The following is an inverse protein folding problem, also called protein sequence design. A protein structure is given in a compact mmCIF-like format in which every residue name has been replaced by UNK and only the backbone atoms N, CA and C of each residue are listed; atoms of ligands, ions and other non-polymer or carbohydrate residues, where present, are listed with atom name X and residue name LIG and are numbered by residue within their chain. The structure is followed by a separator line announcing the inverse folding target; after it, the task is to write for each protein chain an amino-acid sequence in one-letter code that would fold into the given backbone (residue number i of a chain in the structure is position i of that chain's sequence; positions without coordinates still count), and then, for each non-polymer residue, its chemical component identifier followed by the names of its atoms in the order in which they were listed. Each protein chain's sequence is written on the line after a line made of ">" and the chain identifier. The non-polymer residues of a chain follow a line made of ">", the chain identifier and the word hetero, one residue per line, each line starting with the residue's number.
data_IF_641871218366
#
_entry.id   IF_641871218366
#
_cell.length_a   1.000
_cell.length_b   1.000
_cell.length_c   1.000
_cell.angle_alpha   90.00
_cell.angle_beta   90.00
_cell.angle_gamma   90.00
#
_symmetry.space_group_name_H-M   'P 1'
#
loop_
_entity.id
_entity.type
_entity.pdbx_description
1 polymer ?
#
# COMPACT_ATOMS: atom_id res chain seq x y z
N UNK A 1 -14.21 -3.19 14.10
CA UNK A 1 -13.09 -4.36 15.00
C UNK A 1 -11.71 -4.13 14.94
N UNK A 2 -11.13 -3.95 16.24
CA UNK A 2 -9.89 -3.57 16.67
C UNK A 2 -9.13 -4.33 15.92
N UNK A 3 -8.22 -4.11 15.17
CA UNK A 3 -7.10 -4.89 14.20
C UNK A 3 -6.46 -5.62 15.47
N UNK A 4 -6.34 -6.90 15.97
CA UNK A 4 -6.07 -7.83 17.03
C UNK A 4 -4.80 -7.08 17.57
N UNK A 5 -4.42 -7.31 18.56
CA UNK A 5 -3.29 -6.13 19.49
C UNK A 5 -2.01 -6.54 18.76
N UNK A 6 -1.33 -5.44 18.75
CA UNK A 6 -0.02 -4.93 18.55
C UNK A 6 1.01 -6.72 18.92
N UNK A 7 0.36 -7.40 19.73
CA UNK A 7 1.36 -8.90 19.85
C UNK A 7 1.36 -9.29 19.01
N UNK A 8 0.36 -9.94 17.92
CA UNK A 8 -0.02 -10.55 17.01
C UNK A 8 0.81 -10.06 15.62
N UNK A 9 0.84 -8.85 15.44
CA UNK A 9 1.50 -8.08 14.74
C UNK A 9 2.86 -8.07 14.52
N UNK A 10 3.34 -8.70 15.68
CA UNK A 10 4.86 -8.49 16.09
C UNK A 10 5.10 -9.99 15.89
N UNK A 11 4.30 -10.43 16.10
CA UNK A 11 5.13 -12.07 16.03
C UNK A 11 5.03 -12.30 13.99
N UNK A 12 3.86 -12.07 13.53
CA UNK A 12 4.39 -12.01 12.13
C UNK A 12 4.92 -11.62 11.25
N UNK A 13 5.46 -10.10 12.07
CA UNK A 13 6.45 -9.18 11.37
C UNK A 13 7.90 -10.35 11.66
N UNK A 14 8.12 -11.22 12.89
CA UNK A 14 9.37 -11.63 13.28
C UNK A 14 9.26 -12.87 12.19
N UNK A 15 8.02 -13.72 11.99
CA UNK A 15 7.97 -14.91 11.02
C UNK A 15 8.28 -14.36 9.73
N UNK A 16 8.04 -13.06 8.93
CA UNK A 16 8.31 -12.84 7.81
C UNK A 16 9.76 -12.45 7.89
N UNK A 17 10.19 -11.81 8.64
CA UNK A 17 11.78 -11.69 8.17
C UNK A 17 12.79 -12.87 8.40
N UNK A 18 12.51 -13.59 9.50
CA UNK A 18 12.83 -15.07 9.52
C UNK A 18 13.08 -15.88 8.07
N UNK A 19 11.98 -15.59 7.86
CA UNK A 19 11.43 -16.34 5.90
C UNK A 19 12.04 -15.76 5.25
N UNK A 20 12.01 -14.05 4.82
CA UNK A 20 12.79 -14.00 3.84
C UNK A 20 14.68 -13.93 3.95
N UNK A 21 14.85 -14.11 5.29
CA UNK A 21 16.65 -14.31 5.49
C UNK A 21 16.79 -15.81 4.74
N UNK A 22 15.68 -17.11 5.51
CA UNK A 22 15.80 -18.05 5.17
C UNK A 22 15.96 -18.57 3.53
N UNK A 23 14.90 -17.84 3.16
CA UNK A 23 14.89 -18.20 1.64
C UNK A 23 15.69 -17.47 1.02
N UNK A 24 16.57 -16.39 1.09
CA UNK A 24 17.53 -15.82 0.12
C UNK A 24 19.18 -16.82 0.85
N UNK A 25 18.78 -17.62 1.70
CA UNK A 25 20.02 -18.43 2.50
C UNK A 25 19.66 -19.66 1.91
N UNK A 26 18.50 -19.84 1.88
CA UNK A 26 18.67 -21.54 1.67
C UNK A 26 17.98 -21.97 -0.14
N UNK A 27 17.31 -21.16 -0.45
CA UNK A 27 16.48 -21.05 -1.96
C UNK A 27 15.78 -21.73 -1.02
N UNK A 28 14.70 -21.91 -0.43
CA UNK A 28 13.72 -22.88 0.15
C UNK A 28 12.92 -22.34 1.16
N UNK A 29 11.67 -22.39 0.67
CA UNK A 29 10.62 -21.52 1.24
C UNK A 29 10.05 -22.74 2.66
N UNK A 30 9.89 -22.32 3.61
CA UNK A 30 9.06 -22.89 4.80
C UNK A 30 8.12 -22.75 5.43
N UNK A 31 7.35 -20.99 5.51
CA UNK A 31 6.27 -20.43 6.15
C UNK A 31 5.55 -19.27 5.23
N UNK A 32 5.83 -18.90 4.35
CA UNK A 32 5.14 -18.13 3.43
C UNK A 32 3.70 -18.45 2.91
N UNK A 33 3.86 -19.94 2.64
CA UNK A 33 2.27 -20.21 2.14
C UNK A 33 1.57 -20.13 3.72
N UNK A 34 2.00 -20.56 4.67
CA UNK A 34 1.16 -20.54 5.98
C UNK A 34 1.13 -18.64 6.32
N UNK A 35 2.12 -18.21 6.55
CA UNK A 35 1.78 -16.84 6.70
C UNK A 35 0.86 -16.26 5.44
N UNK A 36 0.97 -16.47 4.57
CA UNK A 36 -0.36 -16.09 3.21
C UNK A 36 -1.33 -16.58 3.24
N UNK A 37 -1.75 -18.05 4.09
CA UNK A 37 -3.38 -18.70 4.38
C UNK A 37 -3.78 -17.82 5.53
N UNK A 38 -2.93 -17.50 6.66
CA UNK A 38 -3.30 -16.51 7.90
C UNK A 38 -3.32 -15.49 7.24
N UNK A 39 -3.03 -14.62 6.49
CA UNK A 39 -2.91 -13.54 6.18
C UNK A 39 -4.63 -13.15 5.41
N UNK A 40 -4.96 -14.11 4.35
CA UNK A 40 -5.94 -14.22 3.75
C UNK A 40 -7.30 -15.30 4.75
N UNK A 41 -7.14 -15.62 5.37
CA UNK A 41 -7.72 -16.20 6.46
C UNK A 41 -8.68 -15.05 7.43
N UNK A 42 -7.48 -13.97 7.75
CA UNK A 42 -8.34 -12.89 8.67
C UNK A 42 -8.52 -11.54 7.68
N UNK A 43 -8.21 -11.81 6.64
CA UNK A 43 -8.42 -10.34 6.03
C UNK A 43 -8.87 -10.51 4.32
N UNK A 44 -8.59 -11.66 4.10
CA UNK A 44 -8.89 -11.90 2.65
C UNK A 44 -10.48 -12.46 2.24
N UNK A 45 -11.38 -12.32 3.53
CA UNK A 45 -13.20 -12.22 3.42
C UNK A 45 -13.76 -11.77 4.10
N UNK A 46 -13.28 -10.22 3.92
CA UNK A 46 -13.91 -9.01 4.84
C UNK A 46 -14.73 -8.29 4.19
N UNK A 47 -15.86 -8.34 4.04
CA UNK A 47 -16.74 -6.97 3.15
C UNK A 47 -16.78 -5.64 3.63
N UNK A 48 -16.08 -5.53 5.10
CA UNK A 48 -16.53 -4.16 5.67
C UNK A 48 -15.08 -3.28 5.43
N UNK A 49 -15.22 -2.08 5.40
CA UNK A 49 -14.02 -1.38 5.33
C UNK A 49 -13.26 -1.48 7.34
N UNK A 50 -12.20 -1.42 6.99
CA UNK A 50 -11.10 -1.48 8.28
C UNK A 50 -10.28 -0.29 8.49
N UNK A 51 -9.97 0.33 9.43
CA UNK A 51 -9.11 1.45 9.51
C UNK A 51 -7.90 0.83 9.63
N UNK A 52 -6.98 1.37 8.83
CA UNK A 52 -5.96 0.78 8.29
C UNK A 52 -4.71 1.48 9.21
N UNK A 53 -4.72 1.63 10.10
CA UNK A 53 -2.90 2.65 10.96
C UNK A 53 -1.98 1.93 10.59
N UNK A 54 -1.18 2.69 10.33
CA UNK A 54 0.11 3.02 10.13
C UNK A 54 0.43 2.99 11.97
N UNK A 55 1.52 2.01 11.88
CA UNK A 55 2.78 2.49 13.09
C UNK A 55 3.94 2.82 12.95
N UNK A 56 4.51 3.50 13.67
CA UNK A 56 5.63 3.90 13.76
C UNK A 56 6.64 3.01 13.29
N UNK A 57 8.17 2.75 12.41
CA UNK A 57 9.07 2.03 11.79
C UNK A 57 10.02 2.43 12.21
N UNK A 58 10.69 1.73 12.85
CA UNK A 58 12.45 1.65 13.22
C UNK A 58 13.28 1.31 11.66
N UNK A 59 14.79 1.24 11.35
CA UNK A 59 15.24 1.13 10.64
C UNK A 59 15.25 -0.52 10.06
N UNK A 60 15.15 -1.32 11.42
CA UNK A 60 15.51 -2.84 11.47
C UNK A 60 14.00 -3.46 11.28
N UNK A 61 12.77 -2.88 11.70
CA UNK A 61 11.55 -3.71 11.47
C UNK A 61 10.60 -2.97 9.73
N UNK A 62 11.34 -2.02 9.28
CA UNK A 62 10.67 -0.98 8.23
C UNK A 62 9.89 -2.25 7.23
N UNK A 63 11.18 -3.14 6.30
CA UNK A 63 10.98 -4.04 5.61
C UNK A 63 9.68 -5.32 5.67
N UNK A 64 9.55 -6.17 6.97
CA UNK A 64 8.94 -6.83 7.65
C UNK A 64 7.76 -6.19 7.95
N UNK A 65 7.41 -4.93 8.43
CA UNK A 65 6.38 -4.42 8.45
C UNK A 65 5.50 -3.94 7.31
N UNK A 66 6.52 -3.69 6.19
CA UNK A 66 5.64 -3.29 5.16
C UNK A 66 5.07 -4.32 4.18
N UNK A 67 6.12 -5.44 4.24
CA UNK A 67 5.41 -6.64 4.02
C UNK A 67 4.11 -7.18 4.34
N UNK A 68 4.30 -7.40 5.86
CA UNK A 68 2.95 -7.56 6.34
C UNK A 68 1.44 -6.43 5.94
N UNK A 69 1.56 -5.53 6.07
CA UNK A 69 0.69 -4.43 5.89
C UNK A 69 0.45 -4.71 4.35
N UNK A 70 1.30 -4.82 3.22
CA UNK A 70 1.43 -4.67 1.62
C UNK A 70 0.33 -6.21 1.73
N UNK A 71 0.26 -7.27 2.17
CA UNK A 71 0.33 -8.70 2.24
C UNK A 71 -1.30 -8.63 2.71
N UNK A 72 -1.17 -7.61 3.83
CA UNK A 72 -2.97 -7.39 4.33
C UNK A 72 -4.03 -6.60 3.12
N UNK A 73 -3.84 -5.80 2.82
CA UNK A 73 -3.73 -4.88 1.88
C UNK A 73 -4.22 -5.85 0.71
N UNK A 74 -3.44 -6.42 -0.14
CA UNK A 74 -3.38 -7.02 -1.07
C UNK A 74 -4.60 -8.35 -0.56
N UNK A 75 -4.72 -9.25 0.51
CA UNK A 75 -5.80 -10.04 0.66
C UNK A 75 -6.64 -9.28 0.77
N UNK A 76 -7.14 -8.18 1.35
CA UNK A 76 -8.59 -7.20 1.35
C UNK A 76 -8.74 -6.72 -0.20
N UNK A 77 -8.23 -6.46 -1.32
CA UNK A 77 -8.19 -5.83 -1.89
C UNK A 77 -8.65 -6.63 -3.24
N UNK A 78 -7.66 -7.76 -2.90
CA UNK A 78 -7.83 -9.26 -4.03
C UNK A 78 -9.57 -9.83 -3.77
N UNK A 79 -9.96 -9.88 -2.60
CA UNK A 79 -11.37 -10.23 -2.02
C UNK A 79 -12.52 -9.40 -2.94
N UNK A 80 -11.88 -7.42 -2.75
CA UNK A 80 -13.21 -6.87 -3.21
C UNK A 80 -13.36 -7.10 -4.61
N UNK A 81 -11.99 -7.58 -5.41
CA UNK A 81 -12.06 -8.13 -6.87
C UNK A 81 -12.02 -8.76 -6.97
N UNK A 82 -12.83 -9.76 -6.29
CA UNK A 82 -13.55 -11.00 -6.73
C UNK A 82 -12.43 -12.03 -7.55
N UNK A 83 -11.21 -11.64 -7.48
CA UNK A 83 -9.95 -12.30 -7.50
C UNK A 83 -10.16 -13.90 -7.39
N UNK A 84 -9.81 -14.96 -8.48
CA UNK A 84 -9.98 -16.46 -8.16
C UNK A 84 -8.68 -16.58 -7.25
N UNK A 85 -9.01 -17.33 -6.16
CA UNK A 85 -8.79 -17.98 -4.73
C UNK A 85 -7.36 -18.39 -5.22
N UNK A 86 -6.31 -18.95 -6.10
CA UNK A 86 -4.95 -19.09 -6.35
C UNK A 86 -4.23 -18.01 -6.67
N UNK A 87 -4.81 -16.80 -7.07
CA UNK A 87 -4.58 -15.70 -8.04
C UNK A 87 -3.71 -14.76 -6.43
N UNK A 88 -5.00 -14.61 -5.96
CA UNK A 88 -4.94 -13.89 -4.36
C UNK A 88 -4.31 -14.75 -3.57
N UNK A 89 -3.73 -16.00 -3.47
CA UNK A 89 -2.96 -16.60 -3.01
C UNK A 89 -1.40 -16.66 -3.33
N UNK A 90 -1.65 -16.22 -4.44
CA UNK A 90 -0.03 -15.79 -5.14
C UNK A 90 0.43 -14.39 -4.89
N UNK A 91 -0.54 -13.67 -4.85
CA UNK A 91 -0.66 -12.26 -4.54
C UNK A 91 0.26 -11.64 -3.38
N UNK A 92 -0.49 -12.20 -2.46
CA UNK A 92 -0.34 -12.24 -1.06
C UNK A 92 1.05 -12.76 -1.02
N UNK A 93 1.56 -13.91 -1.22
CA UNK A 93 2.58 -14.55 -1.40
C UNK A 93 3.66 -13.62 -2.07
N UNK A 94 3.23 -12.87 -3.33
CA UNK A 94 4.66 -12.03 -4.01
C UNK A 94 4.38 -10.99 -2.64
N UNK A 95 3.41 -10.31 -2.09
CA UNK A 95 3.88 -9.11 -1.27
C UNK A 95 4.08 -9.10 -0.25
N UNK A 96 4.47 -10.70 0.06
CA UNK A 96 5.52 -11.37 1.39
C UNK A 96 7.00 -10.76 1.13
N UNK A 97 7.12 -11.32 -0.21
CA UNK A 97 8.38 -11.32 -0.89
C UNK A 97 8.88 -10.35 -1.64
N UNK A 98 8.18 -9.25 -2.10
CA UNK A 98 8.06 -8.07 -3.16
C UNK A 98 9.47 -7.37 -3.05
N UNK A 99 9.69 -7.04 -1.95
CA UNK A 99 11.18 -6.42 -1.52
C UNK A 99 12.39 -7.11 -1.02
N UNK A 100 12.13 -8.26 -1.79
CA UNK A 100 13.35 -9.15 -1.24
C UNK A 100 14.51 -8.81 -1.74
N UNK A 101 15.03 -7.89 -2.95
CA UNK A 101 16.00 -7.51 -3.43
C UNK A 101 16.36 -6.43 -2.43
N UNK A 102 15.67 -5.81 -1.88
CA UNK A 102 16.11 -4.87 -0.94
C UNK A 102 16.17 -5.21 0.07
N UNK A 103 16.13 -6.01 0.85
CA UNK A 103 16.22 -6.88 2.24
C UNK A 103 17.74 -7.49 1.78
N UNK A 104 18.03 -8.16 0.88
CA UNK A 104 19.31 -9.10 0.51
C UNK A 104 19.92 -7.60 0.52
N UNK A 105 20.13 -6.50 0.06
CA UNK A 105 20.85 -5.11 -0.11
C UNK A 105 21.50 -4.51 1.10
N UNK A 106 20.47 -4.81 2.28
CA UNK A 106 20.31 -3.59 3.53
C UNK A 106 20.17 -2.44 2.79
N UNK A 107 19.66 -2.30 2.16
CA UNK A 107 19.28 -0.55 1.24
C UNK A 107 18.13 -0.07 1.83
N UNK A 108 18.22 0.61 2.89
CA UNK A 108 17.15 1.02 2.99
C UNK A 108 16.87 3.03 2.63
N UNK A 109 17.67 3.21 1.41
CA UNK A 109 17.86 4.42 0.78
C UNK A 109 16.36 5.11 0.11
N UNK A 110 15.12 4.01 0.10
CA UNK A 110 14.22 4.55 -0.08
C UNK A 110 12.96 4.95 0.92
N UNK A 111 13.23 5.69 1.95
CA UNK A 111 11.89 6.06 2.71
C UNK A 111 11.98 7.54 2.62
N UNK A 112 11.18 7.56 1.41
CA UNK A 112 9.87 8.81 1.93
C UNK A 112 10.60 9.90 0.70
N UNK A 113 11.94 9.53 -0.30
CA UNK A 113 12.77 10.45 -0.95
C UNK A 113 12.01 10.34 -2.77
N UNK A 114 11.41 11.46 -3.36
CA UNK A 114 10.88 11.46 -4.68
C UNK A 114 11.88 10.47 -5.34
N UNK A 115 11.56 9.49 -6.23
CA UNK A 115 12.50 8.67 -6.54
C UNK A 115 12.45 9.19 -8.02
N UNK A 116 13.71 9.46 -8.63
CA UNK A 116 13.96 9.32 -10.07
C UNK A 116 14.26 7.88 -10.96
N UNK A 117 14.24 8.51 -12.38
CA UNK A 117 13.66 7.25 -13.37
C UNK A 117 15.11 6.37 -12.93
N UNK A 118 16.14 6.92 -12.71
CA UNK A 118 17.42 6.01 -12.43
C UNK A 118 17.35 5.49 -11.05
N UNK A 119 16.48 5.66 -10.52
CA UNK A 119 16.66 4.98 -8.97
C UNK A 119 15.48 4.03 -9.23
N UNK A 120 14.52 3.73 -9.87
CA UNK A 120 13.49 3.10 -10.59
C UNK A 120 14.21 1.46 -10.96
N UNK A 121 15.10 2.25 -11.69
CA UNK A 121 15.97 0.93 -12.81
C UNK A 121 17.00 0.24 -11.69
N UNK A 122 17.38 0.95 -11.29
CA UNK A 122 18.55 0.12 -10.22
C UNK A 122 17.66 -1.03 -9.09
N UNK A 123 16.46 0.09 -8.71
CA UNK A 123 15.79 -0.89 -7.96
C UNK A 123 15.39 -2.06 -8.33
N UNK A 124 14.89 -2.16 -10.00
CA UNK A 124 14.09 -3.20 -11.07
C UNK A 124 15.15 -4.33 -11.09
N UNK A 125 16.64 -3.78 -11.07
CA UNK A 125 17.72 -4.70 -11.39
C UNK A 125 17.77 -5.14 -10.29
N UNK A 126 18.09 -4.66 -8.60
CA UNK A 126 18.23 -5.35 -7.47
C UNK A 126 17.18 -6.52 -7.38
N UNK A 127 15.55 -6.25 -7.23
CA UNK A 127 14.63 -6.69 -7.48
C UNK A 127 14.78 -8.06 -8.58
N UNK A 128 14.93 -8.13 -9.57
CA UNK A 128 15.35 -9.31 -10.39
C UNK A 128 16.16 -10.34 -10.10
N UNK A 129 17.69 -9.74 -9.57
CA UNK A 129 18.03 -10.72 -8.74
C UNK A 129 17.56 -11.94 -7.76
N UNK A 130 16.68 -10.95 -7.02
CA UNK A 130 16.13 -11.59 -5.91
C UNK A 130 14.76 -12.54 -6.26
N UNK A 131 14.34 -12.40 -7.64
CA UNK A 131 13.11 -12.99 -8.03
C UNK A 131 13.01 -14.48 -8.54
N UNK A 132 14.64 -14.70 -9.00
CA UNK A 132 14.98 -15.77 -9.02
C UNK A 132 14.94 -16.80 -8.17
N UNK A 133 15.21 -16.08 -7.28
CA UNK A 133 15.78 -17.22 -5.56
C UNK A 133 14.07 -17.44 -5.53
N UNK A 134 13.08 -16.86 -5.27
CA UNK A 134 11.49 -16.52 -5.49
C UNK A 134 11.14 -17.70 -6.30
N UNK A 135 11.30 -18.10 -7.51
CA UNK A 135 11.43 -18.64 -8.50
C UNK A 135 11.47 -20.33 -7.64
N UNK A 136 12.48 -20.33 -7.70
CA UNK A 136 13.24 -21.72 -7.06
C UNK A 136 12.88 -22.07 -5.88
N UNK A 137 12.38 -20.99 -4.57
CA UNK A 137 12.01 -21.73 -3.53
C UNK A 137 10.29 -22.24 -3.10
N UNK A 138 9.79 -21.88 -4.79
CA UNK A 138 8.34 -22.20 -4.58
C UNK A 138 7.91 -23.38 -5.93
N UNK A 139 8.22 -23.89 -5.73
CA UNK A 139 8.58 -24.82 -7.20
C UNK A 139 7.35 -24.73 -8.18
N UNK A 140 5.91 -25.59 -7.65
CA UNK A 140 4.85 -25.17 -8.96
C UNK A 140 4.34 -23.52 -9.25
N UNK A 141 4.40 -22.87 -7.83
CA UNK A 141 3.99 -21.50 -7.79
C UNK A 141 4.77 -20.16 -7.87
N UNK A 142 5.98 -20.80 -8.59
CA UNK A 142 7.43 -19.85 -8.18
C UNK A 142 7.19 -18.74 -9.27
N UNK A 143 6.57 -19.17 -9.98
CA UNK A 143 6.51 -18.94 -11.79
C UNK A 143 5.62 -17.78 -11.52
N UNK A 144 4.36 -17.82 -10.75
CA UNK A 144 3.27 -17.10 -10.61
C UNK A 144 3.53 -15.67 -10.21
N UNK A 145 4.65 -15.97 -8.61
CA UNK A 145 4.57 -15.24 -7.77
C UNK A 145 5.69 -14.27 -8.07
N UNK A 146 6.60 -14.45 -8.90
CA UNK A 146 7.79 -13.81 -9.70
C UNK A 146 7.28 -12.92 -10.17
N UNK A 147 6.46 -13.19 -11.44
CA UNK A 147 5.68 -13.13 -12.56
C UNK A 147 5.11 -11.70 -11.78
N UNK A 148 3.99 -11.55 -10.46
CA UNK A 148 3.45 -10.60 -9.98
C UNK A 148 4.20 -9.83 -9.65
N UNK A 149 5.01 -10.22 -9.07
CA UNK A 149 6.47 -9.07 -8.22
C UNK A 149 7.12 -8.60 -9.89
N UNK A 150 7.54 -9.25 -10.97
CA UNK A 150 8.03 -8.68 -11.68
C UNK A 150 7.48 -7.29 -12.62
N UNK A 151 5.79 -7.62 -12.64
CA UNK A 151 4.98 -7.08 -13.07
C UNK A 151 5.43 -5.42 -12.48
N UNK A 152 4.67 -5.86 -11.43
CA UNK A 152 4.83 -4.68 -10.29
C UNK A 152 5.64 -3.82 -10.41
N UNK A 153 7.13 -4.73 -10.21
CA UNK A 153 8.28 -3.57 -9.95
C UNK A 153 8.34 -2.90 -11.22
N UNK A 154 8.55 -3.16 -12.21
CA UNK A 154 8.72 -2.92 -13.65
C UNK A 154 7.65 -1.83 -14.09
N UNK A 155 6.21 -2.21 -13.71
CA UNK A 155 5.52 -0.59 -14.06
C UNK A 155 5.44 0.51 -13.20
N UNK A 156 6.29 0.61 -12.11
CA UNK A 156 6.95 2.29 -11.43
C UNK A 156 7.56 2.30 -12.57
N UNK A 157 8.13 2.02 -13.91
CA UNK A 157 8.73 2.87 -14.55
C UNK A 157 7.65 3.64 -15.71
N UNK A 158 6.77 3.35 -15.78
CA UNK A 158 5.77 4.13 -16.23
C UNK A 158 5.36 5.35 -15.71
N UNK A 159 6.08 5.62 -14.64
CA UNK A 159 6.17 7.36 -13.77
C UNK A 159 7.05 8.02 -14.37
N UNK A 160 7.58 7.73 -15.36
CA UNK A 160 9.02 8.27 -15.36
C UNK A 160 9.29 7.87 -17.35
N UNK A 161 8.31 7.94 -18.16
CA UNK A 161 8.25 7.71 -19.53
C UNK A 161 9.27 8.12 -19.90
N UNK A 162 9.87 7.35 -21.12
CA UNK A 162 10.42 7.78 -22.22
C UNK A 162 9.66 7.95 -23.41
N UNK A 163 10.07 8.64 -24.40
CA UNK A 163 9.53 9.06 -25.40
C UNK A 163 9.87 7.68 -26.63
N UNK A 164 8.49 7.25 -26.48
CA UNK A 164 8.47 5.88 -27.42
C UNK A 164 8.34 4.94 -26.59
N UNK A 165 8.64 4.72 -25.78
CA UNK A 165 7.94 3.53 -24.81
C UNK A 165 7.15 3.24 -24.19
N UNK A 166 5.97 2.24 -25.19
CA UNK A 166 4.76 1.87 -24.60
C UNK A 166 4.77 0.29 -23.30
N UNK A 167 4.61 0.40 -22.38
CA UNK A 167 4.18 -0.83 -21.40
C UNK A 167 2.90 -1.78 -23.20
N UNK A 168 3.71 -2.62 -23.31
CA UNK A 168 3.11 -3.80 -24.72
C UNK A 168 2.40 -5.12 -23.82
N UNK A 169 2.60 -4.95 -22.41
CA UNK A 169 1.81 -6.32 -22.07
C UNK A 169 0.77 -6.34 -20.98
N UNK A 170 -0.63 -7.23 -21.24
CA UNK A 170 -1.90 -6.96 -20.25
C UNK A 170 -0.91 -7.43 -18.58
N UNK A 171 -1.37 -6.75 -17.87
CA UNK A 171 -0.40 -7.14 -16.39
C UNK A 171 -1.55 -8.00 -15.91
N UNK A 172 -0.82 -8.69 -14.94
CA UNK A 172 -2.00 -8.97 -14.05
C UNK A 172 -2.56 -8.74 -12.87
N UNK A 173 -4.01 -9.13 -12.63
CA UNK A 173 -4.59 -8.47 -11.65
C UNK A 173 -3.89 -8.42 -10.22
N UNK A 174 -3.63 -9.48 -9.73
CA UNK A 174 -2.45 -9.31 -8.95
C UNK A 174 -1.27 -8.67 -8.92
N UNK A 175 -0.76 -8.44 -9.83
CA UNK A 175 0.46 -7.01 -9.75
C UNK A 175 -0.07 -5.86 -10.08
N UNK A 176 -1.42 -5.50 -10.69
CA UNK A 176 -2.10 -4.35 -9.89
C UNK A 176 -2.47 -4.17 -8.40
N UNK A 177 -2.89 -5.16 -7.91
CA UNK A 177 -3.28 -5.24 -6.55
C UNK A 177 -1.87 -4.87 -5.99
N UNK A 178 -0.56 -5.50 -5.92
CA UNK A 178 0.59 -5.60 -5.59
C UNK A 178 1.03 -4.07 -5.57
N UNK A 179 1.04 -3.86 -6.85
CA UNK A 179 1.62 -2.42 -7.07
C UNK A 179 0.59 -0.90 -6.47
N UNK A 180 -0.36 -1.20 -6.11
CA UNK A 180 -1.33 -0.18 -6.00
C UNK A 180 -1.09 -0.29 -4.49
N UNK A 181 -1.04 -1.32 -3.48
CA UNK A 181 -1.20 -1.71 -2.29
C UNK A 181 -0.20 -1.43 -2.01
N UNK A 182 1.23 -1.97 -2.25
CA UNK A 182 2.76 -1.19 -2.14
C UNK A 182 3.08 0.42 -2.50
N UNK A 183 2.37 1.04 -2.93
CA UNK A 183 2.74 2.13 -3.12
C UNK A 183 1.92 3.35 -2.17
N UNK A 184 0.44 2.69 -1.67
CA UNK A 184 0.03 2.96 -0.98
C UNK A 184 0.59 3.33 0.76
N UNK A 185 1.21 1.79 0.49
CA UNK A 185 1.89 1.49 2.45
C UNK A 185 3.12 2.61 2.15
N UNK A 186 3.89 2.82 0.84
CA UNK A 186 5.38 3.73 1.46
C UNK A 186 4.83 5.13 1.27
N UNK A 187 4.04 5.36 0.69
CA UNK A 187 3.21 7.03 0.98
C UNK A 187 2.94 7.30 2.40
N UNK A 188 2.25 5.91 3.00
CA UNK A 188 1.56 6.29 4.16
C UNK A 188 2.28 6.17 5.73
N UNK A 189 3.48 5.26 5.01
CA UNK A 189 4.29 5.08 6.31
C UNK A 189 4.84 5.56 7.49
N UNK A 190 5.11 5.73 8.69
CA UNK A 190 5.60 6.21 9.89
C UNK A 190 7.27 5.53 9.85
N UNK A 191 7.68 6.62 9.58
CA UNK A 191 9.11 6.69 9.76
C UNK A 191 10.39 7.43 10.16
N UNK A 192 11.37 7.64 11.22
CA UNK A 192 11.71 8.19 11.49
C UNK A 192 12.48 8.77 10.97
N UNK A 193 12.61 8.70 9.73
CA UNK A 193 13.80 9.60 8.70
C UNK A 193 12.73 10.31 7.92
N UNK A 194 11.36 10.04 7.21
CA UNK A 194 10.32 10.04 6.35
C UNK A 194 9.44 10.99 6.95
N UNK A 195 8.81 11.85 5.97
CA UNK A 195 7.18 12.72 6.40
C UNK A 195 6.54 11.83 6.17
N UNK A 196 5.53 11.04 7.13
CA UNK A 196 4.34 10.20 6.99
C UNK A 196 3.63 10.88 5.97
N UNK A 197 2.68 10.71 4.77
CA UNK A 197 1.93 11.33 4.25
C UNK A 197 0.40 11.05 4.69
N UNK A 198 -0.14 11.71 4.22
CA UNK A 198 -1.74 10.82 5.09
C UNK A 198 -2.76 9.86 3.78
N UNK A 199 -3.29 9.26 3.94
CA UNK A 199 -4.37 8.63 3.50
C UNK A 199 -4.90 9.41 1.92
N UNK A 200 -5.13 10.52 2.10
CA UNK A 200 -5.50 11.21 1.27
C UNK A 200 -4.72 11.72 0.27
N UNK A 201 -3.58 11.99 0.53
CA UNK A 201 -2.36 12.30 -0.33
C UNK A 201 -1.50 10.85 -1.27
N UNK A 202 -2.03 9.84 -0.71
CA UNK A 202 -1.60 8.87 -0.96
C UNK A 202 -2.26 8.16 -2.35
N UNK A 203 -4.04 8.85 -2.16
CA UNK A 203 -4.94 8.11 -2.69
C UNK A 203 -5.04 9.35 -3.81
N UNK A 204 -4.71 10.39 -3.84
CA UNK A 204 -4.60 11.65 -4.32
C UNK A 204 -3.36 11.16 -5.75
N UNK A 205 -2.31 10.82 -5.13
CA UNK A 205 -0.84 10.39 -5.68
C UNK A 205 -1.43 9.05 -7.01
N UNK A 206 -2.39 8.50 -6.25
CA UNK A 206 -2.71 6.48 -7.12
C UNK A 206 -3.90 7.24 -8.08
N UNK A 207 -4.87 8.46 -7.98
CA UNK A 207 -5.73 8.61 -8.81
C UNK A 207 -5.28 9.37 -10.13
N UNK A 208 -3.96 10.13 -9.88
CA UNK A 208 -3.17 10.93 -10.77
C UNK A 208 -2.54 10.45 -11.75
N UNK A 209 -1.95 9.16 -11.66
CA UNK A 209 -1.28 8.21 -12.58
C UNK A 209 -1.91 7.01 -12.72
N UNK A 210 -3.38 7.31 -13.93
CA UNK A 210 -4.03 6.04 -14.31
C UNK A 210 -3.52 5.41 -15.03
N UNK A 211 -2.25 5.47 -15.85
CA UNK A 211 -1.77 5.01 -16.44
C UNK A 211 -0.84 4.00 -16.30
N UNK A 212 -0.51 4.29 -14.90
CA UNK A 212 0.55 3.46 -13.67
C UNK A 212 -0.23 2.73 -12.59
N UNK A 213 -1.35 2.90 -12.37
CA UNK A 213 -1.79 2.51 -10.90
C UNK A 213 -3.78 2.52 -11.56
N UNK A 214 -3.57 0.61 -11.67
CA UNK A 214 -5.38 0.56 -12.65
C UNK A 214 -6.37 1.30 -11.81
N UNK A 215 -7.29 1.81 -12.13
CA UNK A 215 -8.41 2.51 -11.83
C UNK A 215 -9.36 1.54 -10.73
N UNK A 216 -9.67 0.63 -11.26
CA UNK A 216 -10.51 -0.72 -10.55
C UNK A 216 -9.69 -0.88 -9.34
N UNK A 217 -8.56 -1.11 -10.01
CA UNK A 217 -7.65 -1.64 -8.48
C UNK A 217 -7.57 -0.22 -7.34
N UNK A 218 -7.18 0.66 -7.29
CA UNK A 218 -7.75 1.52 -6.46
C UNK A 218 -9.09 2.16 -5.91
N UNK A 219 -10.20 2.12 -6.82
CA UNK A 219 -11.39 1.91 -6.42
C UNK A 219 -11.62 0.81 -5.56
N UNK A 220 -11.09 -0.64 -5.65
CA UNK A 220 -10.43 -1.70 -4.86
C UNK A 220 -10.39 -1.25 -3.22
N UNK A 221 -9.10 -0.70 -3.47
CA UNK A 221 -8.49 -0.02 -2.32
C UNK A 221 -8.94 0.54 -1.12
N UNK A 222 -10.02 1.62 -1.72
CA UNK A 222 -10.64 2.68 -1.14
C UNK A 222 -12.04 1.50 -1.01
N UNK A 223 -12.43 0.77 -1.66
CA UNK A 223 -13.40 -0.08 -0.46
C UNK A 223 -12.85 -0.92 0.81
N UNK A 224 -11.89 -1.32 0.87
CA UNK A 224 -11.55 -2.41 1.31
C UNK A 224 -11.01 -1.41 2.59
N UNK A 225 -10.29 -0.20 3.11
CA UNK A 225 -10.29 0.54 4.18
C UNK A 225 -10.88 2.11 4.63
N UNK A 226 -10.62 2.49 4.93
CA UNK A 226 -11.42 4.04 5.80
C UNK A 226 -10.60 4.74 5.51
N UNK A 227 -10.54 5.67 4.45
CA UNK A 227 -9.91 6.79 4.33
C UNK A 227 -10.33 7.87 4.82
N UNK A 228 -11.46 8.67 4.67
CA UNK A 228 -12.55 9.42 5.23
C UNK A 228 -13.23 9.25 6.02
N UNK A 229 -13.24 8.41 7.15
CA UNK A 229 -14.50 8.07 7.87
C UNK A 229 -15.00 9.37 8.73
N UNK A 230 -16.80 9.00 8.72
CA UNK A 230 -17.12 10.18 9.60
C UNK A 230 -16.53 10.74 10.71
N UNK A 231 -16.46 11.76 11.58
CA UNK A 231 -15.67 12.11 12.17
C UNK A 231 -13.99 12.59 12.22
N UNK A 232 -13.49 12.37 10.52
CA UNK A 232 -12.01 12.62 9.99
C UNK A 232 -12.12 14.37 10.00
N UNK A 233 -11.35 14.89 10.87
CA UNK A 233 -11.19 16.58 10.32
C UNK A 233 -10.30 16.50 9.10
N UNK A 234 -10.77 17.59 8.71
CA UNK A 234 -10.02 17.83 6.90
C UNK A 234 -9.60 18.92 7.38
N UNK A 235 -8.72 19.63 5.89
CA UNK A 235 -8.26 21.10 5.72
C UNK A 235 -8.80 20.62 4.20
N UNK A 236 -9.77 21.93 3.92
CA UNK A 236 -10.19 22.23 2.39
C UNK A 236 -8.92 23.46 1.67
N UNK A 237 -8.93 23.26 0.32
CA UNK A 237 -8.65 24.34 -0.17
C UNK A 237 -9.07 25.46 -0.31
N UNK A 238 -9.76 25.75 0.86
CA UNK A 238 -10.33 27.26 1.30
C UNK A 238 -9.47 28.03 2.28
N UNK A 239 -8.81 26.95 2.43
CA UNK A 239 -8.09 27.40 3.97
C UNK A 239 -8.87 26.84 5.15
N UNK A 240 -9.66 26.60 5.06
CA UNK A 240 -10.86 26.03 6.62
C UNK A 240 -10.91 24.63 6.41
N UNK A 241 -11.43 24.50 7.64
CA UNK A 241 -11.38 23.43 8.89
C UNK A 241 -12.54 22.69 8.29
N UNK A 242 -12.52 21.24 8.36
CA UNK A 242 -13.81 20.74 8.77
C UNK A 242 -13.89 19.62 8.93
N UNK A 243 -15.49 18.69 9.31
CA UNK A 243 -15.26 17.45 9.69
C UNK A 243 -16.00 16.79 8.70
N UNK A 244 -15.79 15.83 8.75
CA UNK A 244 -16.57 14.74 7.66
C UNK A 244 -17.92 13.98 8.37
N UNK A 245 -18.93 14.44 7.87
CA UNK A 245 -20.30 14.07 8.27
C UNK A 245 -20.78 12.92 8.05
N UNK A 246 -20.64 12.36 6.21
CA UNK A 246 -21.03 11.66 5.77
C UNK A 246 -19.63 10.89 4.76
N UNK A 247 -19.46 9.49 4.54
CA UNK A 247 -18.55 9.57 3.07
C UNK A 247 -19.44 9.30 2.04
N UNK A 248 -18.91 9.68 0.77
CA UNK A 248 -18.78 9.20 -0.42
C UNK A 248 -18.65 8.48 -1.15
N UNK A 249 -19.28 7.25 -1.35
CA UNK A 249 -18.70 5.74 -2.02
C UNK A 249 -18.46 5.85 -3.10
N UNK A 250 -18.85 6.76 -4.29
CA UNK A 250 -18.75 7.28 -5.74
C UNK A 250 -17.36 7.89 -5.92
N UNK A 251 -16.77 8.85 -4.88
CA UNK A 251 -16.31 9.86 -4.79
C UNK A 251 -15.42 9.62 -3.07
N UNK A 252 -14.67 9.37 -2.81
CA UNK A 252 -14.04 9.57 -1.24
C UNK A 252 -13.70 10.47 -1.03
N UNK A 253 -12.96 11.41 -2.12
CA UNK A 253 -12.57 12.16 -1.56
C UNK A 253 -13.12 13.67 -1.83
N UNK A 254 -14.60 13.41 -1.63
CA UNK A 254 -15.71 14.45 -1.83
C UNK A 254 -16.95 14.20 -1.05
N UNK A 255 -16.64 13.90 0.18
CA UNK A 255 -17.59 13.67 1.39
C UNK A 255 -18.27 14.84 1.53
N UNK A 256 -20.08 14.48 2.28
CA UNK A 256 -20.58 15.92 2.96
C UNK A 256 -19.46 16.22 3.80
N UNK A 257 -18.82 17.63 3.87
CA UNK A 257 -18.64 18.19 5.80
C UNK A 257 -19.06 19.16 6.31
N UNK A 258 -18.87 19.58 7.83
CA UNK A 258 -19.16 20.62 8.52
C UNK A 258 -18.03 21.47 8.66
N UNK A 259 -18.20 22.76 8.33
CA UNK A 259 -16.98 24.19 8.47
C UNK A 259 -16.78 24.10 10.01
N UNK A 260 -15.79 23.85 10.54
CA UNK A 260 -15.90 24.40 12.06
C UNK A 260 -15.85 26.16 11.83
N UNK A 261 -15.85 26.81 10.68
CA UNK A 261 -15.99 28.62 10.64
C UNK A 261 -17.21 28.62 11.17
N UNK A 262 -18.47 28.56 10.69
CA UNK A 262 -19.86 28.89 10.45
C UNK A 262 -20.93 28.06 10.78
N UNK A 263 -20.48 26.49 10.99
CA UNK A 263 -21.43 25.36 11.06
C UNK A 263 -21.85 24.80 9.70
N UNK A 264 -21.75 25.63 8.84
CA UNK A 264 -21.96 25.30 7.11
C UNK A 264 -21.82 23.87 6.90
N UNK A 265 -22.80 22.50 6.50
CA UNK A 265 -22.69 21.74 5.84
C UNK A 265 -22.52 21.72 4.46
N UNK A 266 -21.39 20.89 3.88
CA UNK A 266 -21.10 21.17 2.59
C UNK A 266 -21.38 20.07 1.82
N UNK A 267 -21.65 19.29 0.95
CA UNK A 267 -21.90 18.33 0.09
C UNK A 267 -20.73 18.63 -1.02
N UNK A 268 -19.45 18.06 -0.67
CA UNK A 268 -18.79 17.91 -1.78
C UNK A 268 -18.75 17.38 -3.06
N UNK A 269 -19.36 16.96 -3.03
CA UNK A 269 -20.01 16.34 -4.47
C UNK A 269 -20.96 17.00 -5.43
N UNK A 270 -21.53 17.79 -4.61
CA UNK A 270 -22.80 18.83 -5.44
C UNK A 270 -22.25 19.68 -6.55
N UNK A 271 -22.77 20.09 -7.88
CA UNK A 271 -22.45 21.22 -8.32
C UNK A 271 -22.42 22.49 -8.07
N UNK A 272 -21.64 23.60 -8.10
CA UNK A 272 -20.78 24.94 -7.23
C UNK A 272 -20.10 24.09 -6.05
N UNK A 273 -19.51 23.16 -5.65
CA UNK A 273 -18.57 22.80 -4.78
C UNK A 273 -17.63 21.94 -5.58
N UNK A 274 -17.35 22.41 -6.71
CA UNK A 274 -16.32 21.23 -7.49
C UNK A 274 -15.11 22.41 -6.79
N UNK A 275 -14.77 23.42 -6.62
CA UNK A 275 -13.50 24.44 -6.48
C UNK A 275 -13.14 23.79 -4.88
N UNK A 276 -13.89 22.90 -4.09
CA UNK A 276 -13.74 22.91 -2.57
C UNK A 276 -13.16 21.33 -3.16
N UNK A 277 -11.60 21.65 -2.50
CA UNK A 277 -11.25 19.77 -2.53
C UNK A 277 -10.67 20.06 -0.86
N UNK A 278 -10.88 18.52 -0.73
CA UNK A 278 -9.96 17.76 0.39
C UNK A 278 -8.56 18.12 0.17
N UNK A 279 -7.56 18.74 0.95
CA UNK A 279 -6.18 18.99 1.01
C UNK A 279 -5.33 17.84 1.68
N UNK A 280 -5.83 17.33 2.81
CA UNK A 280 -5.52 17.07 3.47
C UNK A 280 -6.22 16.08 4.93
N UNK A 281 -5.60 15.20 5.86
CA UNK A 281 -6.49 14.40 6.68
C UNK A 281 -5.75 15.60 7.93
N UNK A 282 -6.42 16.15 8.80
CA UNK A 282 -6.01 16.57 10.53
C UNK A 282 -5.14 16.16 10.88
N UNK A 283 -4.11 15.20 11.15
CA UNK A 283 -3.56 14.36 11.88
C UNK A 283 -3.92 15.06 13.19
N UNK A 284 -4.37 14.16 13.86
CA UNK A 284 -4.07 14.54 15.73
C UNK A 284 -2.28 14.14 15.91
N UNK A 285 -1.63 15.25 16.53
CA UNK A 285 -0.38 15.20 16.70
C UNK A 285 0.67 14.27 16.27
N UNK A 286 2.00 14.92 15.17
CA UNK A 286 2.39 14.35 15.11
C UNK A 286 3.86 14.07 16.44
N UNK A 287 3.66 12.93 17.29
CA UNK A 287 4.74 13.02 18.07
C UNK A 287 6.18 12.92 17.72
N UNK A 288 7.15 12.62 16.58
CA UNK A 288 7.79 12.56 16.61
C UNK A 288 8.90 13.43 17.39
N UNK A 289 8.54 14.62 17.18
CA UNK A 289 9.36 15.40 17.95
C UNK A 289 9.84 14.91 19.14
N UNK A 290 9.07 14.36 20.11
CA UNK A 290 9.21 13.55 21.78
C UNK A 290 10.57 12.87 21.07
N UNK A 291 10.97 11.64 20.34
CA UNK A 291 11.67 11.08 20.19
C UNK A 291 13.19 11.45 19.80
N UNK A 292 13.26 12.93 19.09
CA UNK A 292 14.29 13.62 18.90
C UNK A 292 15.20 14.45 19.56
N UNK A 293 14.87 14.31 21.18
CA UNK A 293 15.82 14.69 22.25
C UNK A 293 16.77 13.68 22.52
#
# INVERSE_FOLDING_TARGET
>A
TRVRSSAASDVYKRQIEEEQDRILKTRKQNRTQSIADMVIRNYGHLDEKINFYQNLRSREDYFSRHSLNVAILCAMVTHVMNIRREEQYHTVCAAILHDMGKVKKHDAVYYGAPYTREDMLRNCETQEEAYGIIEEAFATDGSGIRRICQQAVRKQLDLFPEDGEKSRYKMLAGANVLLVANRYDEITAMTLQGTAQSEVKALQELLEHPKVYDPETVRALIRSINILPPGASVELSTGEKALVLNENEESVLRPTVVSFRDNSILDLSLPGNEDIQIVDVMKTMDNRYIFNK
#
